data_IF_174013762542
#
_entry.id   IF_174013762542
#
_cell.length_a   1.000
_cell.length_b   1.000
_cell.length_c   1.000
_cell.angle_alpha   90.00
_cell.angle_beta   90.00
_cell.angle_gamma   90.00
#
_symmetry.space_group_name_H-M   'P 1'
#
loop_
_entity.id
_entity.type
_entity.pdbx_description
1 polymer ?
#
# COMPACT_ATOMS: atom_id res chain seq x y z
N UNK A 1 6.22 -9.01 -32.66
CA UNK A 1 6.44 -8.94 -31.65
C UNK A 1 7.65 -9.22 -31.08
N UNK A 2 8.18 -8.77 -30.42
CA UNK A 2 10.16 -8.70 -30.48
C UNK A 2 11.35 -9.89 -30.52
N UNK A 3 10.44 -11.08 -30.27
CA UNK A 3 11.21 -12.54 -30.36
C UNK A 3 11.82 -12.87 -31.97
N UNK A 4 11.44 -12.21 -33.07
CA UNK A 4 11.92 -12.92 -34.18
C UNK A 4 12.90 -11.86 -35.13
N UNK A 5 14.20 -10.96 -33.99
CA UNK A 5 15.56 -10.90 -35.03
C UNK A 5 16.41 -10.76 -33.65
N UNK A 6 17.64 -11.34 -34.39
CA UNK A 6 19.16 -11.71 -33.58
C UNK A 6 19.31 -10.03 -32.57
N UNK A 7 18.90 -10.33 -31.31
CA UNK A 7 18.54 -9.91 -30.13
C UNK A 7 19.96 -9.87 -29.08
N UNK A 8 20.48 -9.21 -28.35
CA UNK A 8 21.29 -9.40 -27.38
C UNK A 8 20.36 -9.05 -26.35
N UNK A 9 20.40 -10.83 -25.46
CA UNK A 9 19.36 -10.57 -23.93
C UNK A 9 20.66 -10.22 -23.03
N UNK A 10 20.84 -9.45 -22.07
CA UNK A 10 21.43 -9.51 -21.24
C UNK A 10 21.16 -9.34 -20.03
N UNK A 11 21.68 -10.40 -19.31
CA UNK A 11 21.60 -10.80 -17.82
C UNK A 11 22.21 -10.09 -17.06
N UNK A 12 21.47 -9.79 -15.87
CA UNK A 12 22.49 -8.92 -14.97
C UNK A 12 22.70 -10.32 -13.93
N UNK A 13 23.75 -9.89 -13.19
CA UNK A 13 24.33 -10.79 -11.97
C UNK A 13 23.48 -10.85 -11.10
N UNK A 14 22.85 -9.94 -10.30
CA UNK A 14 21.49 -9.91 -9.48
C UNK A 14 20.33 -8.76 -9.95
N UNK A 15 19.49 -8.55 -8.98
CA UNK A 15 18.42 -7.95 -9.56
C UNK A 15 18.56 -6.42 -8.28
N UNK A 16 19.83 -6.18 -8.21
CA UNK A 16 20.01 -5.31 -6.86
C UNK A 16 19.68 -3.71 -8.06
N UNK A 17 18.96 -2.64 -7.78
CA UNK A 17 18.32 -1.49 -8.66
C UNK A 17 20.34 -1.08 -9.28
N UNK A 18 21.64 -0.90 -8.40
CA UNK A 18 22.66 -0.82 -8.58
C UNK A 18 23.50 -1.60 -9.94
N UNK A 19 22.83 -2.88 -10.10
CA UNK A 19 23.95 -3.62 -10.59
C UNK A 19 22.48 -4.05 -12.20
N UNK A 20 21.08 -3.28 -12.11
CA UNK A 20 20.71 -3.32 -13.12
C UNK A 20 20.72 -1.71 -14.07
N UNK A 21 20.90 -0.54 -13.14
CA UNK A 21 21.24 0.23 -14.15
C UNK A 21 22.78 0.37 -14.82
N UNK A 22 23.68 -0.09 -14.02
CA UNK A 22 25.10 0.09 -14.58
C UNK A 22 24.86 -1.23 -15.72
N UNK A 23 24.24 -2.51 -15.33
CA UNK A 23 24.13 -3.38 -16.80
C UNK A 23 23.22 -2.54 -17.74
N UNK A 24 21.91 -1.89 -17.38
CA UNK A 24 21.49 -1.02 -18.62
C UNK A 24 22.85 -0.12 -19.23
N UNK A 25 23.07 0.68 -18.61
CA UNK A 25 24.41 1.82 -19.23
C UNK A 25 25.01 1.12 -19.95
N UNK A 26 26.00 0.28 -19.27
CA UNK A 26 27.16 -0.32 -19.86
C UNK A 26 26.88 -1.35 -21.22
N UNK A 27 25.54 -1.74 -20.77
CA UNK A 27 25.09 -2.68 -22.01
C UNK A 27 24.26 -2.13 -23.41
N UNK A 28 24.06 -0.73 -23.33
CA UNK A 28 23.21 0.04 -24.17
C UNK A 28 22.19 -0.66 -24.34
N UNK A 29 21.54 -1.05 -23.33
CA UNK A 29 19.83 -1.59 -22.98
C UNK A 29 18.93 -1.23 -23.36
N UNK A 30 18.44 -1.15 -24.54
CA UNK A 30 17.32 -0.72 -25.33
C UNK A 30 15.87 -0.81 -24.84
N UNK A 31 15.54 -2.09 -24.44
CA UNK A 31 13.93 -2.53 -23.94
C UNK A 31 14.63 -3.28 -22.18
N UNK A 32 13.44 -2.70 -22.13
CA UNK A 32 13.33 -3.16 -20.15
C UNK A 32 11.50 -3.41 -20.17
N UNK A 33 11.90 -4.91 -19.46
CA UNK A 33 10.53 -5.29 -19.43
C UNK A 33 10.33 -5.51 -18.04
N UNK A 34 9.61 -4.97 -17.22
CA UNK A 34 9.41 -5.47 -16.07
C UNK A 34 7.86 -5.12 -14.84
N UNK A 35 7.65 -5.71 -13.91
CA UNK A 35 6.50 -5.70 -13.36
C UNK A 35 6.37 -4.49 -12.49
N UNK A 36 5.02 -3.81 -12.71
CA UNK A 36 4.78 -2.64 -11.91
C UNK A 36 5.75 -2.43 -10.92
N UNK A 37 5.94 -3.48 -9.51
CA UNK A 37 6.58 -3.05 -8.38
C UNK A 37 8.06 -2.39 -8.74
N UNK A 38 8.82 -2.93 -9.68
CA UNK A 38 9.91 -2.14 -10.30
C UNK A 38 9.62 -0.72 -10.50
N UNK A 39 8.67 -0.18 -11.65
CA UNK A 39 8.73 0.85 -11.86
C UNK A 39 8.02 2.24 -10.91
N UNK A 40 7.52 1.03 -10.46
CA UNK A 40 6.82 1.81 -8.83
C UNK A 40 7.98 2.45 -7.97
N UNK A 41 8.59 1.51 -7.26
CA UNK A 41 9.85 1.75 -6.83
C UNK A 41 10.92 2.72 -7.83
N UNK A 42 11.09 2.52 -8.51
CA UNK A 42 12.32 3.87 -9.65
C UNK A 42 11.32 5.29 -9.25
N UNK A 43 10.04 5.28 -9.67
CA UNK A 43 9.60 6.56 -9.63
C UNK A 43 9.45 7.09 -8.26
N UNK A 44 9.51 6.34 -7.45
CA UNK A 44 9.19 6.78 -5.98
C UNK A 44 10.79 7.47 -5.21
N UNK A 45 11.79 6.70 -6.05
CA UNK A 45 13.31 6.86 -5.64
C UNK A 45 13.53 8.33 -6.58
N UNK A 46 13.18 8.51 -7.49
CA UNK A 46 13.42 9.43 -8.24
C UNK A 46 12.89 10.57 -7.43
N UNK A 47 11.90 10.56 -7.44
CA UNK A 47 11.13 11.61 -6.73
C UNK A 47 12.36 11.89 -4.94
N UNK A 48 11.85 11.06 -4.43
CA UNK A 48 12.68 11.14 -3.07
C UNK A 48 13.84 11.63 -3.01
N UNK A 49 14.99 11.07 -4.36
CA UNK A 49 16.39 11.56 -4.06
C UNK A 49 15.58 13.30 -4.66
N UNK A 50 15.32 13.72 -5.44
CA UNK A 50 15.17 15.10 -5.66
C UNK A 50 14.97 15.75 -4.47
N UNK A 51 13.66 15.35 -3.98
CA UNK A 51 13.19 16.27 -2.41
C UNK A 51 14.65 16.25 -1.87
N UNK A 52 15.44 14.83 -1.04
CA UNK A 52 16.58 15.37 -0.49
C UNK A 52 17.51 15.97 -0.64
N UNK A 53 17.74 16.05 -2.21
CA UNK A 53 18.65 17.20 -2.96
C UNK A 53 18.17 18.75 -2.61
N UNK A 54 16.94 18.72 -2.09
CA UNK A 54 16.57 20.02 -1.71
C UNK A 54 15.29 20.77 -2.63
N UNK A 55 14.63 21.74 -2.44
CA UNK A 55 13.49 22.47 -3.02
C UNK A 55 13.48 22.88 -4.27
N UNK A 56 14.54 23.26 -4.71
CA UNK A 56 15.37 23.86 -6.30
C UNK A 56 15.36 22.14 -7.18
N UNK A 57 15.79 21.22 -6.16
CA UNK A 57 15.60 20.12 -7.47
C UNK A 57 14.35 19.15 -8.02
N UNK A 58 14.02 19.17 -6.28
CA UNK A 58 12.45 18.96 -6.48
C UNK A 58 11.55 19.29 -7.65
N UNK A 59 11.94 21.25 -7.45
CA UNK A 59 11.03 21.61 -8.52
C UNK A 59 11.30 21.17 -9.77
N UNK A 60 12.46 21.37 -9.96
CA UNK A 60 13.73 21.08 -11.41
C UNK A 60 12.77 19.90 -12.19
N UNK A 61 12.91 18.92 -11.16
CA UNK A 61 12.03 17.50 -11.64
C UNK A 61 10.49 17.50 -11.56
N UNK A 62 9.73 18.25 -10.76
CA UNK A 62 8.01 18.37 -11.48
C UNK A 62 8.06 18.94 -12.40
N UNK A 63 9.12 20.19 -12.84
CA UNK A 63 9.10 20.91 -13.89
C UNK A 63 9.18 19.95 -15.72
N UNK A 64 10.49 19.05 -14.83
CA UNK A 64 10.56 18.43 -16.49
C UNK A 64 9.64 17.47 -16.63
N UNK A 65 8.97 16.55 -15.56
CA UNK A 65 8.07 15.90 -15.39
C UNK A 65 6.23 15.93 -16.88
N UNK A 66 6.44 17.33 -16.12
CA UNK A 66 5.09 18.28 -16.68
C UNK A 66 5.62 18.74 -17.65
N UNK A 67 6.89 19.14 -18.01
CA UNK A 67 7.17 19.63 -19.67
C UNK A 67 7.01 18.04 -20.17
N UNK A 68 7.68 17.15 -20.19
CA UNK A 68 7.57 15.82 -21.04
C UNK A 68 6.25 15.03 -21.53
N UNK A 69 5.21 15.43 -20.41
CA UNK A 69 4.15 14.97 -20.15
C UNK A 69 2.86 15.67 -20.78
N UNK A 70 3.44 16.87 -21.13
CA UNK A 70 2.92 18.36 -22.18
C UNK A 70 1.78 19.21 -21.38
N UNK A 71 2.11 18.98 -19.84
CA UNK A 71 1.45 19.80 -18.93
C UNK A 71 1.59 20.92 -18.77
N UNK A 72 3.14 21.30 -19.28
CA UNK A 72 3.14 23.13 -19.59
C UNK A 72 4.27 22.89 -20.58
N UNK A 73 4.51 24.39 -20.99
CA UNK A 73 5.19 25.02 -21.87
C UNK A 73 6.66 25.05 -21.76
N UNK A 74 7.53 24.99 -22.71
CA UNK A 74 9.03 25.10 -22.10
C UNK A 74 9.58 26.33 -21.28
N UNK A 75 8.64 27.43 -21.84
CA UNK A 75 9.21 28.55 -21.02
C UNK A 75 8.83 28.22 -20.03
N UNK A 76 7.78 28.12 -19.03
CA UNK A 76 7.39 27.72 -17.62
C UNK A 76 8.62 26.36 -17.23
N UNK A 77 8.45 25.51 -18.01
CA UNK A 77 9.53 24.82 -17.64
C UNK A 77 11.08 25.21 -17.53
N UNK A 78 11.54 26.24 -18.35
CA UNK A 78 12.91 26.75 -18.31
C UNK A 78 14.18 25.64 -18.61
N UNK A 79 14.85 25.55 -17.35
CA UNK A 79 16.31 24.36 -17.55
C UNK A 79 15.61 23.05 -17.79
N UNK A 80 14.47 22.63 -16.98
CA UNK A 80 13.95 21.35 -17.05
C UNK A 80 13.70 21.08 -18.03
N UNK A 81 13.55 21.39 -19.49
CA UNK A 81 12.94 21.54 -20.55
C UNK A 81 14.24 21.04 -21.35
N UNK A 82 15.36 21.31 -20.94
CA UNK A 82 17.11 20.76 -21.27
C UNK A 82 17.17 19.88 -21.60
N UNK A 83 17.34 18.77 -22.77
CA UNK A 83 18.24 17.80 -23.07
C UNK A 83 18.94 17.47 -22.25
N UNK A 84 19.76 18.60 -21.69
CA UNK A 84 20.71 18.18 -20.87
C UNK A 84 20.19 17.72 -19.27
N UNK A 85 19.53 18.49 -18.86
CA UNK A 85 18.81 18.37 -17.34
C UNK A 85 18.17 16.95 -17.72
N UNK A 86 17.44 16.61 -18.57
CA UNK A 86 16.97 15.18 -18.66
C UNK A 86 18.09 13.80 -19.27
N UNK A 87 19.04 14.27 -19.34
CA UNK A 87 20.27 13.30 -19.46
C UNK A 87 20.89 13.34 -18.02
N UNK A 88 21.37 13.99 -17.83
CA UNK A 88 21.72 14.18 -15.93
C UNK A 88 20.92 13.15 -15.18
N UNK A 89 19.52 13.32 -15.41
CA UNK A 89 18.60 12.19 -14.12
C UNK A 89 19.00 10.77 -15.08
N UNK A 90 18.25 11.02 -16.49
CA UNK A 90 19.05 9.60 -16.76
C UNK A 90 19.80 8.72 -16.56
N UNK A 91 21.21 9.29 -16.84
CA UNK A 91 22.53 8.55 -16.57
C UNK A 91 22.53 7.85 -14.98
N UNK A 92 21.46 8.77 -14.14
CA UNK A 92 21.80 8.22 -12.89
C UNK A 92 21.15 7.20 -12.22
N UNK A 93 20.31 6.81 -13.42
CA UNK A 93 18.97 5.68 -13.99
C UNK A 93 19.50 4.50 -14.55
N UNK A 94 18.85 4.27 -15.45
CA UNK A 94 18.80 3.55 -16.48
C UNK A 94 19.72 3.45 -17.88
N UNK A 95 19.84 4.93 -17.73
CA UNK A 95 21.02 5.41 -19.17
C UNK A 95 19.95 5.73 -20.24
N UNK A 96 20.41 6.86 -21.16
CA UNK A 96 19.82 7.74 -22.34
C UNK A 96 19.41 6.75 -23.99
N UNK A 97 19.88 5.33 -23.66
CA UNK A 97 19.88 4.12 -24.64
C UNK A 97 18.19 3.71 -24.86
N UNK A 98 17.38 3.27 -23.40
CA UNK A 98 16.43 3.07 -23.09
C UNK A 98 15.23 3.65 -23.81
N UNK A 99 14.44 2.70 -24.79
CA UNK A 99 13.50 3.12 -25.64
C UNK A 99 12.02 2.66 -25.54
N UNK A 100 11.97 1.19 -24.60
CA UNK A 100 10.45 0.78 -24.46
C UNK A 100 10.70 0.11 -22.65
N UNK A 101 10.07 0.76 -22.06
CA UNK A 101 9.69 0.31 -20.85
C UNK A 101 8.18 -0.03 -21.03
N UNK A 102 7.94 -1.77 -20.59
CA UNK A 102 7.08 -2.42 -21.18
C UNK A 102 6.54 -2.45 -19.25
N UNK A 103 5.35 -2.37 -18.63
CA UNK A 103 4.86 -2.83 -17.62
C UNK A 103 3.73 -3.83 -18.06
N UNK A 104 3.80 -5.17 -16.58
CA UNK A 104 2.75 -5.69 -16.74
C UNK A 104 2.33 -6.92 -15.97
N UNK A 105 1.71 -7.38 -15.84
CA UNK A 105 1.66 -8.45 -14.37
C UNK A 105 0.73 -8.26 -13.68
N UNK A 106 0.43 -6.57 -13.39
CA UNK A 106 -0.57 -6.22 -12.43
C UNK A 106 -0.81 -4.34 -12.52
N UNK A 107 -1.02 -4.07 -11.73
CA UNK A 107 -2.08 -2.46 -11.50
C UNK A 107 -0.68 -1.62 -11.46
N UNK A 108 -0.67 -0.27 -12.67
CA UNK A 108 0.23 0.27 -12.54
C UNK A 108 0.12 1.46 -12.42
N UNK A 109 0.14 2.80 -11.31
CA UNK A 109 -0.11 3.94 -11.24
C UNK A 109 -0.30 4.86 -12.23
N UNK A 110 -1.18 5.76 -12.19
CA UNK A 110 -1.11 6.87 -13.24
C UNK A 110 0.14 8.03 -13.00
N UNK A 111 0.38 8.13 -11.47
CA UNK A 111 1.85 8.68 -11.06
C UNK A 111 2.86 7.75 -11.38
N UNK A 112 2.71 6.55 -11.44
CA UNK A 112 4.49 5.74 -12.23
C UNK A 112 4.40 6.18 -13.48
N UNK A 113 3.22 6.08 -13.97
CA UNK A 113 3.07 6.52 -15.76
C UNK A 113 3.61 7.86 -15.97
N UNK A 114 3.13 8.81 -14.96
CA UNK A 114 3.34 10.20 -15.26
C UNK A 114 5.23 10.33 -14.66
N UNK A 115 5.88 10.07 -13.99
CA UNK A 115 6.81 10.09 -13.43
C UNK A 115 7.69 9.28 -14.17
N UNK A 116 7.62 8.29 -14.88
CA UNK A 116 8.66 7.54 -15.26
C UNK A 116 8.42 8.32 -17.23
N UNK A 117 7.06 8.29 -17.48
CA UNK A 117 7.37 8.98 -19.08
C UNK A 117 7.57 10.72 -18.93
N UNK A 118 7.90 11.30 -17.98
CA UNK A 118 7.92 12.59 -17.21
C UNK A 118 9.49 12.77 -17.05
N UNK A 119 10.47 11.83 -16.92
CA UNK A 119 11.89 11.61 -17.00
C UNK A 119 11.97 10.83 -18.12
N UNK A 120 11.52 10.60 -19.40
CA UNK A 120 12.28 10.50 -21.13
C UNK A 120 11.75 8.96 -20.80
N UNK A 121 11.70 8.14 -20.05
CA UNK A 121 11.76 6.78 -20.48
C UNK A 121 10.15 6.39 -21.07
N UNK A 122 9.93 6.04 -22.23
CA UNK A 122 8.52 5.33 -22.51
C UNK A 122 7.99 4.10 -21.92
N UNK A 123 6.91 4.54 -20.95
CA UNK A 123 6.39 3.81 -20.08
C UNK A 123 5.23 2.94 -20.50
N UNK A 124 5.06 1.79 -21.42
CA UNK A 124 4.14 1.31 -21.78
C UNK A 124 3.25 -0.06 -20.89
N UNK A 125 1.84 0.26 -21.04
CA UNK A 125 1.28 -0.71 -19.84
C UNK A 125 0.68 -1.90 -21.29
N UNK A 126 0.90 -3.31 -20.51
CA UNK A 126 0.55 -4.31 -21.39
C UNK A 126 -0.15 -5.56 -20.40
N UNK A 127 -0.95 -5.58 -20.65
CA UNK A 127 -2.06 -7.12 -20.53
C UNK A 127 -1.33 -8.19 -20.68
N UNK A 128 -1.33 -9.51 -19.95
CA UNK A 128 -1.09 -10.89 -20.55
C UNK A 128 -0.77 -11.44 -18.96
N UNK A 129 -1.42 -13.05 -18.99
CA UNK A 129 -1.43 -13.96 -17.87
C UNK A 129 -0.87 -15.17 -18.10
N UNK A 130 -0.10 -15.89 -17.35
CA UNK A 130 0.41 -17.29 -17.98
C UNK A 130 -0.30 -18.34 -18.72
N UNK A 131 -1.48 -18.08 -18.66
CA UNK A 131 -2.83 -18.89 -19.07
C UNK A 131 -2.98 -18.43 -20.49
N UNK A 132 -2.35 -17.28 -21.03
CA UNK A 132 -2.62 -17.11 -22.80
C UNK A 132 -0.97 -16.46 -22.88
N UNK A 133 -0.29 -16.07 -22.04
CA UNK A 133 1.13 -15.27 -22.79
C UNK A 133 0.32 -13.41 -22.18
N UNK A 134 1.46 -12.94 -23.00
CA UNK A 134 1.00 -11.18 -23.39
C UNK A 134 -0.14 -11.09 -24.66
N UNK A 135 -0.95 -9.90 -24.13
CA UNK A 135 -2.45 -10.43 -25.40
C UNK A 135 -2.90 -8.98 -25.79
N UNK A 136 -2.24 -8.13 -25.34
CA UNK A 136 -2.35 -6.10 -24.88
C UNK A 136 -1.27 -5.63 -24.79
N UNK A 137 -0.86 -4.54 -25.89
CA UNK A 137 0.31 -3.22 -24.71
C UNK A 137 -0.19 -2.01 -25.55
N UNK A 138 -0.74 -1.32 -24.96
CA UNK A 138 -0.41 0.28 -25.15
C UNK A 138 0.60 0.61 -26.12
N UNK A 139 0.82 0.69 -27.61
CA UNK A 139 2.04 1.19 -27.95
C UNK A 139 1.88 2.35 -28.75
N UNK A 140 1.53 3.54 -28.19
CA UNK A 140 0.77 4.87 -28.54
C UNK A 140 2.23 5.87 -28.66
N UNK A 141 2.49 5.91 -30.00
CA UNK A 141 3.91 6.99 -29.45
C UNK A 141 3.91 8.70 -28.91
N UNK A 142 2.59 8.97 -28.52
CA UNK A 142 1.82 9.84 -28.13
C UNK A 142 1.93 9.64 -26.30
N UNK A 143 2.48 10.67 -25.65
CA UNK A 143 2.25 10.12 -23.95
C UNK A 143 1.05 10.22 -23.91
N UNK A 144 0.40 11.35 -23.93
CA UNK A 144 -1.20 11.72 -23.81
C UNK A 144 -1.98 9.97 -23.31
N UNK A 145 -1.79 9.23 -24.83
CA UNK A 145 -2.35 8.38 -24.41
C UNK A 145 -1.94 7.19 -23.42
N UNK A 146 -0.64 7.19 -23.37
CA UNK A 146 0.01 6.21 -22.08
C UNK A 146 -0.22 6.52 -21.01
N UNK A 147 -0.27 7.78 -20.47
CA UNK A 147 -0.97 8.45 -19.57
C UNK A 147 -2.24 8.28 -18.90
N UNK A 148 -3.19 7.92 -20.22
CA UNK A 148 -4.60 6.86 -19.86
C UNK A 148 -4.20 5.89 -18.85
N UNK A 149 -3.20 5.60 -19.04
CA UNK A 149 -3.21 3.59 -18.15
C UNK A 149 -4.23 2.73 -19.13
N UNK A 150 -4.02 2.50 -20.39
CA UNK A 150 -4.68 2.11 -21.32
C UNK A 150 -3.79 0.89 -21.59
N UNK A 151 -4.23 -1.08 -21.56
CA UNK A 151 -3.56 -1.59 -21.94
C UNK A 151 -3.76 -2.14 -23.29
N UNK A 152 -4.45 -0.90 -24.30
CA UNK A 152 -3.86 -0.66 -26.03
C UNK A 152 -5.21 -1.50 -26.68
N UNK A 153 -5.06 -1.72 -27.54
CA UNK A 153 -5.68 -2.74 -28.20
C UNK A 153 -5.56 -4.58 -28.31
N UNK A 154 -6.47 -5.10 -28.16
CA UNK A 154 -5.71 -6.92 -28.49
C UNK A 154 -4.72 -7.11 -29.66
N UNK A 155 -3.33 -8.25 -29.32
CA UNK A 155 -2.17 -8.07 -30.36
C UNK A 155 -3.31 -8.74 -31.29
N UNK A 156 -2.58 -8.83 -32.69
CA UNK A 156 -2.84 -9.28 -33.62
C UNK A 156 -3.33 -11.06 -33.38
N UNK A 157 -4.89 -11.86 -33.68
CA UNK A 157 -4.96 -13.44 -33.66
C UNK A 157 -5.32 -13.29 -32.07
N UNK A 158 -5.60 -12.51 -31.10
CA UNK A 158 -6.20 -12.12 -30.46
C UNK A 158 -7.69 -11.67 -29.72
N UNK A 159 -8.98 -12.00 -29.57
CA UNK A 159 -10.07 -11.45 -29.77
C UNK A 159 -10.29 -11.30 -27.95
N UNK A 160 -10.78 -10.05 -27.89
CA UNK A 160 -11.62 -9.44 -26.77
C UNK A 160 -13.14 -9.34 -26.78
N UNK A 161 -13.65 -9.97 -25.77
CA UNK A 161 -14.69 -9.73 -25.19
C UNK A 161 -14.85 -8.95 -23.98
N UNK A 162 -16.01 -8.18 -23.47
CA UNK A 162 -16.51 -7.76 -22.21
C UNK A 162 -17.93 -8.98 -21.70
N UNK A 163 -17.59 -9.33 -20.62
CA UNK A 163 -18.98 -10.14 -20.11
C UNK A 163 -19.75 -9.21 -19.47
N UNK A 164 -20.79 -8.82 -19.54
CA UNK A 164 -21.49 -8.29 -18.46
C UNK A 164 -22.03 -9.40 -17.32
N UNK A 165 -21.90 -8.62 -16.28
CA UNK A 165 -22.43 -8.94 -15.06
C UNK A 165 -23.29 -8.43 -13.89
N UNK A 166 -24.36 -8.22 -13.97
CA UNK A 166 -25.54 -7.60 -13.15
C UNK A 166 -25.08 -6.56 -12.07
N UNK A 167 -23.62 -7.29 -11.24
CA UNK A 167 -23.09 -6.46 -10.30
C UNK A 167 -21.86 -5.18 -10.63
N UNK A 168 -22.07 -5.52 -12.21
CA UNK A 168 -20.95 -4.12 -12.38
C UNK A 168 -21.31 -3.19 -12.92
N UNK A 169 -20.72 -1.77 -13.53
CA UNK A 169 -21.17 -0.79 -13.89
C UNK A 169 -21.32 -1.30 -15.83
N UNK A 170 -22.38 -0.58 -16.27
CA UNK A 170 -23.04 -0.84 -17.22
C UNK A 170 -21.92 -0.92 -18.46
N UNK A 171 -20.75 0.05 -18.28
CA UNK A 171 -19.97 -0.19 -19.17
C UNK A 171 -18.52 -1.10 -19.16
N UNK A 172 -18.49 -1.82 -18.02
CA UNK A 172 -17.84 -2.44 -17.45
C UNK A 172 -17.95 -4.13 -17.81
N UNK A 173 -17.18 -5.00 -17.88
CA UNK A 173 -17.21 -6.13 -17.43
C UNK A 173 -16.14 -7.60 -17.55
N UNK A 174 -16.55 -8.97 -17.33
CA UNK A 174 -15.38 -9.69 -17.44
C UNK A 174 -14.81 -9.63 -18.62
N UNK A 175 -13.34 -9.68 -18.79
CA UNK A 175 -12.72 -9.20 -19.70
C UNK A 175 -12.67 -11.02 -20.30
N UNK A 176 -12.94 -11.61 -21.30
CA UNK A 176 -13.34 -12.35 -22.17
C UNK A 176 -11.82 -12.26 -22.98
N UNK A 177 -11.33 -13.75 -23.18
CA UNK A 177 -9.90 -13.49 -24.23
C UNK A 177 -10.04 -15.31 -25.03
N UNK A 178 -9.94 -14.73 -26.04
CA UNK A 178 -10.26 -16.24 -27.35
C UNK A 178 -8.47 -15.75 -27.88
N UNK A 179 -7.75 -16.50 -27.81
CA UNK A 179 -6.29 -16.56 -28.69
C UNK A 179 -5.77 -18.21 -29.01
N UNK A 180 -4.77 -18.39 -30.38
CA UNK A 180 -4.08 -19.22 -30.43
C UNK A 180 -3.07 -19.64 -29.44
N UNK A 181 -3.00 -18.81 -28.31
CA UNK A 181 -1.79 -18.97 -27.17
C UNK A 181 -2.23 -19.57 -26.09
N UNK A 182 -3.48 -19.51 -25.51
CA UNK A 182 -4.27 -20.28 -24.59
C UNK A 182 -3.90 -21.52 -24.39
N UNK A 183 -3.49 -21.96 -23.06
CA UNK A 183 -2.54 -22.76 -22.28
C UNK A 183 -4.09 -23.73 -22.91
N UNK A 184 -3.05 -24.79 -22.98
CA UNK A 184 -3.10 -26.46 -23.42
C UNK A 184 -3.71 -27.37 -22.32
N UNK A 185 -3.53 -27.37 -21.20
CA UNK A 185 -3.48 -27.93 -19.82
C UNK A 185 -2.96 -26.91 -18.57
N UNK A 186 -3.96 -27.08 -17.61
CA UNK A 186 -3.24 -26.69 -16.35
C UNK A 186 -3.30 -28.45 -15.19
N UNK A 187 -2.72 -27.82 -14.21
CA UNK A 187 -2.02 -28.87 -13.06
C UNK A 187 -2.93 -28.56 -11.77
N UNK A 188 -4.23 -29.04 -11.62
CA UNK A 188 -4.64 -28.68 -10.64
C UNK A 188 -5.06 -30.34 -9.68
N UNK A 189 -4.65 -30.31 -8.39
CA UNK A 189 -4.40 -30.81 -7.09
C UNK A 189 -4.08 -32.42 -7.91
N UNK A 190 -2.29 -32.51 -8.31
CA UNK A 190 -1.87 -32.90 -9.10
C UNK A 190 -2.74 -33.81 -10.51
N UNK A 191 -3.35 -33.41 -10.92
CA UNK A 191 -4.62 -33.98 -12.25
C UNK A 191 -4.36 -32.64 -13.22
N UNK A 192 -4.56 -33.08 -14.68
CA UNK A 192 -4.32 -32.30 -15.82
C UNK A 192 -6.07 -32.01 -16.15
N UNK A 193 -6.39 -30.70 -16.35
CA UNK A 193 -7.28 -30.00 -16.65
C UNK A 193 -7.23 -29.41 -17.61
N UNK A 194 -8.12 -29.40 -18.42
CA UNK A 194 -8.17 -28.46 -20.02
C UNK A 194 -8.88 -27.11 -19.20
N UNK A 195 -8.35 -26.06 -20.11
CA UNK A 195 -8.85 -24.84 -19.65
C UNK A 195 -10.24 -24.77 -20.19
N UNK A 196 -11.38 -24.28 -18.97
CA UNK A 196 -12.79 -24.22 -18.98
C UNK A 196 -13.30 -22.66 -19.96
N UNK A 197 -13.33 -23.11 -21.52
CA UNK A 197 -13.47 -21.92 -22.57
C UNK A 197 -15.34 -21.98 -22.62
N UNK A 198 -15.89 -20.35 -22.68
CA UNK A 198 -16.92 -20.44 -23.07
C UNK A 198 -16.56 -19.59 -24.63
N UNK A 199 -17.51 -20.64 -25.66
CA UNK A 199 -17.57 -20.12 -27.39
C UNK A 199 -16.16 -20.02 -27.35
N UNK A 200 -15.22 -20.77 -27.06
CA UNK A 200 -13.76 -20.70 -27.27
C UNK A 200 -12.65 -19.55 -26.49
N UNK A 201 -13.66 -18.65 -25.66
CA UNK A 201 -12.94 -17.50 -24.72
C UNK A 201 -12.79 -17.98 -23.31
N UNK A 202 -11.52 -17.52 -22.94
CA UNK A 202 -11.06 -17.83 -20.97
C UNK A 202 -11.79 -16.75 -20.69
N UNK A 203 -12.22 -17.15 -19.30
CA UNK A 203 -12.34 -16.07 -18.05
C UNK A 203 -11.24 -15.58 -17.13
N UNK A 204 -10.84 -14.26 -18.10
CA UNK A 204 -9.62 -14.04 -16.60
C UNK A 204 -9.61 -13.50 -15.28
N UNK A 205 -11.16 -13.40 -15.26
CA UNK A 205 -11.25 -12.86 -13.93
C UNK A 205 -11.13 -11.39 -13.52
N UNK A 206 -10.71 -10.81 -14.60
CA UNK A 206 -9.85 -9.05 -15.23
C UNK A 206 -11.48 -8.70 -15.34
N UNK A 207 -11.71 -7.25 -14.45
CA UNK A 207 -13.01 -6.12 -15.16
C UNK A 207 -11.84 -5.29 -15.59
N UNK A 208 -12.65 -5.15 -16.98
CA UNK A 208 -12.10 -4.47 -18.00
C UNK A 208 -13.51 -3.46 -18.93
N UNK A 209 -13.38 -2.13 -18.78
CA UNK A 209 -13.81 -1.60 -19.78
C UNK A 209 -13.11 -0.93 -21.17
N UNK A 210 -13.85 -0.81 -22.04
CA UNK A 210 -13.76 -0.16 -23.48
C UNK A 210 -13.66 1.00 -23.86
N UNK A 211 -12.83 2.04 -24.39
CA UNK A 211 -13.03 3.34 -24.80
C UNK A 211 -14.31 3.41 -26.18
N UNK A 212 -14.50 4.27 -26.62
CA UNK A 212 -14.94 4.77 -28.33
C UNK A 212 -13.78 4.43 -29.21
N UNK A 213 -12.60 4.92 -28.78
CA UNK A 213 -11.58 4.10 -29.50
C UNK A 213 -10.84 3.19 -29.84
N UNK A 214 -11.86 1.90 -28.78
CA UNK A 214 -10.93 0.46 -28.87
C UNK A 214 -10.12 0.32 -27.96
N UNK A 215 -9.37 1.24 -26.82
CA UNK A 215 -8.78 1.19 -26.12
C UNK A 215 -9.25 0.75 -24.77
N UNK A 216 -8.69 -0.45 -24.50
CA UNK A 216 -8.87 -1.32 -22.78
C UNK A 216 -8.15 -0.97 -22.08
N UNK A 217 -8.94 -0.87 -21.07
CA UNK A 217 -8.73 -0.50 -19.43
C UNK A 217 -9.01 -1.30 -18.59
N UNK A 218 -7.94 -2.02 -17.49
CA UNK A 218 -8.33 -2.92 -16.43
C UNK A 218 -8.91 -2.22 -15.15
N UNK A 219 -9.77 -2.82 -14.65
CA UNK A 219 -10.82 -1.63 -13.38
C UNK A 219 -10.04 -2.87 -12.08
N UNK A 220 -10.13 -3.88 -11.98
CA UNK A 220 -9.27 -4.53 -10.83
C UNK A 220 -10.30 -5.97 -11.27
N UNK A 221 -10.00 -7.04 -10.50
CA UNK A 221 -10.24 -8.07 -10.35
C UNK A 221 -12.05 -8.43 -9.69
N UNK A 222 -12.71 -9.71 -10.56
CA UNK A 222 -13.99 -9.70 -10.09
C UNK A 222 -14.12 -9.99 -8.30
N UNK A 223 -12.93 -10.90 -8.41
CA UNK A 223 -12.97 -11.78 -6.90
C UNK A 223 -12.59 -10.86 -5.53
N UNK A 224 -12.05 -9.21 -6.08
CA UNK A 224 -11.78 -8.53 -5.05
C UNK A 224 -12.22 -7.15 -5.49
N UNK A 225 -13.70 -6.68 -5.95
CA UNK A 225 -14.69 -5.77 -5.88
C UNK A 225 -15.27 -5.45 -4.73
N UNK A 226 -15.22 -4.16 -4.03
CA UNK A 226 -15.84 -4.33 -2.64
C UNK A 226 -16.79 -3.10 -3.54
N UNK A 227 -18.03 -3.94 -2.93
CA UNK A 227 -19.49 -3.18 -3.39
C UNK A 227 -19.87 -1.86 -2.08
N UNK A 228 -19.76 -1.28 -2.28
CA UNK A 228 -20.63 0.27 -0.76
C UNK A 228 -21.97 -0.55 -0.57
N UNK A 229 -22.37 -0.11 0.81
CA UNK A 229 -23.09 0.70 0.95
C UNK A 229 -24.47 1.12 -0.48
N UNK A 230 -24.08 1.74 -1.34
CA UNK A 230 -24.74 2.82 -1.89
C UNK A 230 -25.17 1.60 -3.44
N UNK A 231 -24.53 0.45 -3.17
CA UNK A 231 -24.55 -0.47 -4.62
C UNK A 231 -22.93 -0.23 -5.29
N UNK A 232 -22.37 0.50 -5.20
CA UNK A 232 -20.97 1.29 -6.11
C UNK A 232 -20.13 0.50 -6.31
N UNK A 233 -19.25 0.03 -7.41
CA UNK A 233 -18.00 -0.89 -7.30
C UNK A 233 -16.63 0.03 -6.92
N UNK A 234 -15.81 -0.73 -6.10
CA UNK A 234 -14.86 0.15 -5.44
C UNK A 234 -13.80 -0.88 -5.60
N UNK A 235 -12.52 -0.01 -6.48
CA UNK A 235 -11.73 -0.95 -6.83
C UNK A 235 -10.55 -0.67 -5.53
N UNK A 236 -10.04 -1.86 -5.42
CA UNK A 236 -9.03 -1.70 -4.19
C UNK A 236 -7.61 -1.23 -4.72
N UNK A 237 -7.07 -1.62 -5.76
CA UNK A 237 -6.34 -1.14 -6.33
C UNK A 237 -5.44 0.33 -6.85
N UNK A 238 -7.12 1.20 -7.22
CA UNK A 238 -7.30 2.07 -7.60
C UNK A 238 -6.94 3.14 -6.34
N UNK A 239 -7.50 2.37 -5.02
CA UNK A 239 -8.06 3.01 -3.64
C UNK A 239 -6.21 2.96 -2.86
N UNK A 240 -5.66 1.81 -2.83
CA UNK A 240 -4.25 1.77 -1.86
C UNK A 240 -3.25 2.96 -2.84
N UNK A 241 -3.32 3.43 -4.38
CA UNK A 241 -2.62 3.97 -4.72
C UNK A 241 -2.66 5.66 -4.37
N UNK A 242 -3.90 6.13 -3.49
CA UNK A 242 -4.32 7.43 -2.60
C UNK A 242 -3.34 7.50 -1.49
N UNK A 243 -2.60 6.28 -1.24
CA UNK A 243 -2.53 6.18 0.53
C UNK A 243 -0.62 5.60 0.49
N UNK A 244 -0.35 4.76 -0.52
CA UNK A 244 0.85 3.75 -0.63
C UNK A 244 2.62 5.19 -0.46
N UNK A 245 1.94 6.64 -1.30
CA UNK A 245 3.81 7.20 -0.96
C UNK A 245 3.18 8.61 -0.07
N UNK A 246 2.49 7.46 1.14
CA UNK A 246 2.76 8.24 2.31
C UNK A 246 4.00 7.95 2.85
N UNK A 247 4.76 8.94 3.83
CA UNK A 247 6.33 8.94 4.26
C UNK A 247 5.92 7.80 5.32
N UNK A 248 6.49 6.53 5.17
CA UNK A 248 6.38 5.51 6.43
C UNK A 248 6.10 4.26 6.13
N UNK A 249 4.86 4.27 5.35
CA UNK A 249 3.89 3.58 4.68
C UNK A 249 5.00 2.54 3.76
N UNK A 250 5.10 1.02 3.81
CA UNK A 250 5.78 0.17 2.88
C UNK A 250 4.65 -0.62 2.14
N UNK A 251 3.32 -0.37 2.26
CA UNK A 251 2.55 -1.39 1.64
C UNK A 251 1.17 -1.19 2.22
N UNK A 252 0.21 -1.08 1.09
CA UNK A 252 -1.01 -0.59 1.46
C UNK A 252 -1.90 -1.75 1.05
N UNK A 253 -3.06 -2.28 1.71
CA UNK A 253 -4.05 -3.10 1.10
C UNK A 253 -5.39 -2.73 1.30
N UNK A 254 -6.25 -2.83 0.78
CA UNK A 254 -7.73 -2.36 0.52
C UNK A 254 -8.27 -3.39 0.56
N UNK A 255 -9.60 -3.04 1.59
CA UNK A 255 -10.36 -4.29 1.89
C UNK A 255 -11.62 -4.16 1.78
N UNK A 256 -12.79 -4.97 1.59
CA UNK A 256 -13.87 -5.02 1.70
C UNK A 256 -14.41 -5.66 3.18
N UNK A 257 -14.96 -5.24 3.87
CA UNK A 257 -15.15 -6.19 5.20
C UNK A 257 -16.68 -6.08 5.74
N UNK A 258 -17.16 -7.27 5.52
CA UNK A 258 -19.01 -7.20 5.34
C UNK A 258 -18.99 -6.80 7.04
N UNK A 259 -19.93 -5.93 7.32
CA UNK A 259 -20.54 -5.73 8.36
C UNK A 259 -21.68 -6.12 8.62
N UNK A 260 -22.22 -7.21 9.39
CA UNK A 260 -23.16 -7.76 9.92
C UNK A 260 -24.27 -8.72 8.91
N UNK A 261 -25.25 -8.41 8.96
CA UNK A 261 -25.87 -9.71 7.89
C UNK A 261 -26.40 -8.76 6.31
N UNK A 262 -25.28 -7.22 6.23
CA UNK A 262 -26.26 -6.78 5.00
C UNK A 262 -25.08 -7.36 3.94
N UNK A 263 -25.49 -6.92 2.83
CA UNK A 263 -24.55 -7.08 1.21
C UNK A 263 -23.62 -6.49 1.14
N UNK A 264 -23.64 -5.38 1.54
CA UNK A 264 -22.70 -4.34 1.13
C UNK A 264 -21.53 -4.28 2.41
N UNK A 265 -20.04 -4.15 1.69
CA UNK A 265 -18.90 -4.01 2.50
C UNK A 265 -18.66 -2.84 2.81
N UNK A 266 -17.63 -3.06 4.11
CA UNK A 266 -17.15 -1.32 4.20
C UNK A 266 -15.49 -1.19 4.00
N UNK A 267 -15.24 -0.61 3.68
CA UNK A 267 -13.51 -0.13 2.83
C UNK A 267 -12.77 0.21 4.20
N UNK A 268 -11.70 -0.48 4.46
CA UNK A 268 -10.79 -1.18 5.41
C UNK A 268 -9.73 -0.78 4.55
N UNK A 269 -8.64 -0.25 4.72
CA UNK A 269 -7.73 0.18 4.20
C UNK A 269 -6.36 -0.30 5.43
N UNK A 270 -5.71 -1.35 5.21
CA UNK A 270 -5.00 -1.90 5.81
C UNK A 270 -3.12 -1.52 5.93
N UNK A 271 -2.41 -0.65 6.16
CA UNK A 271 -1.07 -0.26 6.03
C UNK A 271 -0.05 -0.75 7.00
N UNK A 272 0.75 -1.52 5.89
CA UNK A 272 1.96 -1.89 6.48
C UNK A 272 3.00 -0.53 7.09
N UNK A 273 3.81 -0.71 8.25
CA UNK A 273 4.85 0.55 8.11
C UNK A 273 6.45 -0.09 8.31
N UNK A 274 6.92 0.92 8.49
CA UNK A 274 8.22 0.56 9.14
C UNK A 274 8.86 0.19 9.84
N UNK A 275 9.66 -0.68 10.42
CA UNK A 275 9.90 -1.20 12.34
C UNK A 275 10.56 0.14 12.86
N UNK A 276 11.26 1.43 11.79
CA UNK A 276 11.63 2.68 12.70
C UNK A 276 10.58 3.69 12.37
N UNK A 277 9.48 3.49 12.36
CA UNK A 277 8.41 4.51 12.08
C UNK A 277 8.22 4.44 13.81
N UNK A 278 8.46 6.06 14.51
CA UNK A 278 7.94 6.50 15.75
C UNK A 278 6.72 6.66 15.66
N UNK A 279 6.22 7.10 17.28
CA UNK A 279 4.64 6.94 16.81
C UNK A 279 4.27 8.48 16.97
N UNK A 280 5.32 9.62 16.83
CA UNK A 280 5.24 10.90 16.08
C UNK A 280 4.84 10.44 14.52
N UNK A 281 5.67 9.83 13.95
CA UNK A 281 5.42 9.65 12.74
C UNK A 281 4.46 8.86 12.93
N UNK A 282 3.30 8.27 13.29
CA UNK A 282 2.09 7.26 13.29
C UNK A 282 1.25 8.41 13.60
N UNK A 283 1.34 9.01 14.34
CA UNK A 283 0.42 10.28 14.20
C UNK A 283 0.30 11.30 12.73
N UNK A 284 2.05 11.32 12.34
CA UNK A 284 2.05 12.22 10.98
C UNK A 284 1.32 11.30 9.93
N UNK A 285 1.37 10.06 10.20
CA UNK A 285 0.68 9.04 9.01
C UNK A 285 -1.17 8.99 9.22
N UNK A 286 -1.25 9.55 10.27
CA UNK A 286 -2.95 9.22 10.41
C UNK A 286 -3.25 10.77 9.88
N UNK A 287 -2.65 11.72 9.66
CA UNK A 287 -3.24 12.91 9.43
C UNK A 287 -2.89 12.74 8.03
N UNK A 288 -2.26 12.49 7.61
CA UNK A 288 -2.25 12.11 5.60
C UNK A 288 -3.47 11.41 5.64
N UNK A 289 -3.84 10.44 6.22
CA UNK A 289 -4.27 9.41 5.80
C UNK A 289 -5.58 10.17 5.74
N UNK A 290 -6.43 10.57 7.22
CA UNK A 290 -7.41 11.21 7.44
C UNK A 290 -7.68 12.51 5.71
N UNK A 291 -6.41 13.30 5.91
CA UNK A 291 -6.28 14.46 4.86
C UNK A 291 -6.58 13.96 3.03
N UNK A 292 -5.92 12.52 3.22
CA UNK A 292 -6.10 12.21 1.69
C UNK A 292 -7.82 11.39 1.33
N UNK A 293 -8.25 10.78 2.57
CA UNK A 293 -9.93 10.46 2.80
C UNK A 293 -10.56 11.17 2.93
N UNK A 294 -10.18 12.24 3.06
CA UNK A 294 -11.54 13.84 3.14
C UNK A 294 -11.46 14.28 1.52
N UNK A 295 -10.33 14.06 0.99
CA UNK A 295 -10.15 14.27 -0.29
C UNK A 295 -10.78 12.96 -1.44
N UNK A 296 -11.15 12.34 -1.02
CA UNK A 296 -11.73 11.39 -2.07
C UNK A 296 -13.16 11.92 -1.83
N UNK A 297 -14.06 10.94 -2.63
CA UNK A 297 -15.78 10.99 -3.03
C UNK A 297 -16.06 10.53 -2.10
N UNK A 298 -17.48 10.47 -1.28
CA UNK A 298 -17.80 9.75 -0.78
C UNK A 298 -18.35 8.42 -0.80
N UNK A 299 -18.40 7.77 -1.97
CA UNK A 299 -18.32 6.81 -2.15
C UNK A 299 -16.94 5.81 -1.81
N UNK A 300 -16.00 6.68 -1.85
CA UNK A 300 -14.73 6.08 -2.17
C UNK A 300 -13.76 6.01 -0.57
N UNK A 301 -14.46 6.81 0.37
CA UNK A 301 -14.30 7.20 1.63
C UNK A 301 -14.10 5.21 2.42
N UNK A 302 -12.59 5.49 2.89
CA UNK A 302 -12.50 4.29 3.66
C UNK A 302 -12.88 4.70 5.10
N UNK A 303 -13.69 3.28 5.68
CA UNK A 303 -14.51 3.53 6.94
C UNK A 303 -13.31 3.05 8.23
N UNK A 304 -12.61 2.79 8.09
CA UNK A 304 -11.40 2.33 8.87
C UNK A 304 -9.87 1.79 8.27
N UNK A 305 -8.94 2.34 8.89
CA UNK A 305 -7.53 2.41 8.84
C UNK A 305 -7.10 1.11 10.16
N UNK A 306 -6.31 0.44 9.91
CA UNK A 306 -5.77 -0.65 10.30
C UNK A 306 -4.31 -0.72 10.02
N UNK A 307 -3.69 -0.39 11.16
CA UNK A 307 -1.91 -0.50 10.79
C UNK A 307 -1.32 -1.72 11.48
N UNK A 308 -0.44 -2.21 10.29
CA UNK A 308 0.51 -3.64 10.49
C UNK A 308 1.84 -3.48 10.85
N UNK A 309 2.11 -3.68 12.13
CA UNK A 309 3.80 -3.91 12.24
C UNK A 309 4.40 -4.90 11.75
N UNK A 310 3.44 -5.78 11.64
CA UNK A 310 4.02 -7.59 10.76
C UNK A 310 4.17 -7.20 9.41
N UNK A 311 5.42 -7.57 8.54
CA UNK A 311 4.84 -7.69 7.08
C UNK A 311 3.63 -8.12 6.89
N UNK A 312 3.18 -7.51 5.95
CA UNK A 312 1.72 -8.60 4.87
C UNK A 312 2.04 -9.72 3.96
N UNK A 313 0.91 -10.86 4.00
CA UNK A 313 1.65 -11.57 3.44
C UNK A 313 1.59 -11.54 1.80
N UNK A 314 2.82 -11.79 0.94
CA UNK A 314 3.22 -11.45 -0.41
C UNK A 314 2.64 -12.81 -1.24
N UNK A 315 2.23 -12.59 -2.33
CA UNK A 315 2.84 -13.43 -3.77
C UNK A 315 3.91 -13.73 -4.01
N UNK A 316 4.74 -14.63 -4.74
CA UNK A 316 5.59 -14.54 -5.48
C UNK A 316 6.38 -13.56 -6.59
N UNK A 317 5.02 -12.46 -6.75
CA UNK A 317 5.74 -11.52 -7.30
C UNK A 317 5.96 -10.44 -6.57
N UNK A 318 5.57 -10.35 -4.96
CA UNK A 318 5.72 -9.59 -4.05
C UNK A 318 4.57 -8.59 -3.74
N UNK A 319 3.10 -9.39 -4.42
CA UNK A 319 2.15 -8.07 -4.46
C UNK A 319 1.54 -8.86 -2.70
N UNK A 320 0.74 -7.87 -2.63
CA UNK A 320 -0.05 -8.37 -1.12
C UNK A 320 -0.82 -9.41 -1.34
N UNK A 321 -1.22 -10.47 -0.75
CA UNK A 321 -2.06 -11.86 -0.90
C UNK A 321 -3.48 -10.88 0.30
N UNK A 322 -4.14 -10.14 -0.95
CA UNK A 322 -5.40 -9.24 -0.39
C UNK A 322 -6.18 -10.34 0.48
N UNK A 323 -6.74 -11.74 -0.03
CA UNK A 323 -7.64 -12.68 0.56
C UNK A 323 -6.74 -13.04 1.78
N UNK A 324 -5.55 -13.23 2.44
CA UNK A 324 -5.28 -13.68 3.14
C UNK A 324 -5.48 -12.31 4.15
N UNK A 325 -5.14 -11.20 4.06
CA UNK A 325 -5.31 -9.92 4.85
C UNK A 325 -6.51 -10.12 4.82
N UNK A 326 -7.76 -10.23 4.36
CA UNK A 326 -8.94 -9.91 4.24
C UNK A 326 -9.42 -11.13 6.13
N UNK A 327 -8.78 -12.33 5.36
CA UNK A 327 -9.11 -13.80 6.66
C UNK A 327 -7.86 -13.24 8.01
N UNK A 328 -7.11 -12.45 7.71
CA UNK A 328 -6.43 -12.05 9.22
C UNK A 328 -7.39 -10.93 9.86
N UNK A 329 -7.79 -10.41 8.94
CA UNK A 329 -8.44 -9.15 9.66
C UNK A 329 -10.01 -9.63 10.19
N UNK A 330 -10.23 -10.57 9.76
CA UNK A 330 -11.58 -11.21 9.59
C UNK A 330 -11.54 -11.90 11.35
N UNK A 331 -10.04 -12.50 11.22
CA UNK A 331 -10.31 -13.42 12.07
C UNK A 331 -9.75 -12.77 13.59
N UNK A 332 -8.39 -12.07 13.37
CA UNK A 332 -8.32 -11.26 14.25
C UNK A 332 -7.78 -10.19 14.04
N UNK A 333 -9.00 -8.95 14.80
CA UNK A 333 -9.06 -8.01 14.24
C UNK A 333 -7.66 -7.11 15.08
N UNK A 334 -7.51 -7.39 16.68
CA UNK A 334 -6.99 -7.05 17.49
C UNK A 334 -5.28 -6.91 17.30
N UNK A 335 -4.82 -7.92 15.84
CA UNK A 335 -3.83 -7.80 15.79
C UNK A 335 -3.07 -6.95 15.04
N UNK A 336 -4.27 -5.92 14.52
CA UNK A 336 -3.68 -4.49 13.83
C UNK A 336 -4.47 -3.44 14.83
N UNK A 337 -3.66 -2.74 15.15
CA UNK A 337 -3.42 -1.55 15.41
C UNK A 337 -4.49 -0.15 14.46
N UNK A 338 -5.72 0.31 15.17
CA UNK A 338 -6.38 1.32 14.57
C UNK A 338 -5.52 2.74 15.10
N UNK A 339 -5.95 3.66 13.63
CA UNK A 339 -5.08 4.76 13.60
C UNK A 339 -6.12 5.90 14.61
N UNK A 340 -5.40 6.33 15.60
CA UNK A 340 -5.65 6.56 16.76
C UNK A 340 -6.88 6.69 17.40
N UNK A 341 -6.77 5.72 18.26
CA UNK A 341 -7.30 5.14 19.65
C UNK A 341 -7.03 6.86 20.64
N UNK A 342 -7.89 7.22 20.06
CA UNK A 342 -7.89 8.37 21.27
C UNK A 342 -7.98 7.42 22.50
N UNK A 343 -7.62 7.97 23.67
CA UNK A 343 -7.83 7.00 25.03
C UNK A 343 -9.41 6.85 25.23
N UNK A 344 -9.78 5.80 25.61
CA UNK A 344 -10.63 5.57 25.98
C UNK A 344 -10.24 5.99 27.69
N UNK A 345 -10.95 7.47 27.78
CA UNK A 345 -10.23 8.15 29.39
C UNK A 345 -11.06 6.85 30.21
N UNK A 346 -10.07 5.75 30.48
CA UNK A 346 -10.62 4.86 31.70
C UNK A 346 -11.20 5.84 32.99
N UNK A 347 -12.60 5.27 32.58
CA UNK A 347 -13.71 6.39 33.50
C UNK A 347 -13.56 4.66 34.87
N UNK A 348 -12.72 4.84 35.85
CA UNK A 348 -13.29 3.60 37.23
C UNK A 348 -14.70 3.74 37.42
N UNK A 349 -15.58 3.92 36.08
CA UNK A 349 -16.97 3.69 36.59
C UNK A 349 -17.46 2.28 37.47
N UNK A 350 -18.26 2.15 38.41
CA UNK A 350 -18.15 1.13 39.38
C UNK A 350 -17.14 1.02 40.78
N UNK A 351 -16.38 1.85 40.58
CA UNK A 351 -15.35 1.88 41.88
C UNK A 351 -15.69 3.04 42.75
N UNK A 352 -15.33 3.04 44.21
CA UNK A 352 -15.26 3.40 44.87
C UNK A 352 -13.58 4.73 44.57
N UNK A 353 -14.20 6.25 44.64
CA UNK A 353 -12.41 6.87 44.17
C UNK A 353 -12.22 6.96 45.70
N UNK A 354 -12.28 6.31 46.88
CA UNK A 354 -11.89 6.66 47.87
C UNK A 354 -10.70 5.13 47.58
N UNK A 355 -11.08 3.81 46.89
CA UNK A 355 -10.34 2.97 47.24
C UNK A 355 -9.19 3.16 45.64
N UNK A 356 -9.42 4.15 44.60
CA UNK A 356 -9.00 4.23 43.61
C UNK A 356 -7.86 5.01 43.01
N UNK A 357 -8.05 6.25 44.17
CA UNK A 357 -7.24 7.52 44.31
C UNK A 357 -5.49 6.79 45.02
N UNK A 358 -5.96 6.62 45.68
CA UNK A 358 -4.31 5.89 46.94
C UNK A 358 -3.65 5.07 45.99
N UNK A 359 -4.18 4.09 44.98
CA UNK A 359 -3.85 3.34 44.08
C UNK A 359 -3.18 4.18 42.76
N UNK A 360 -3.62 5.23 42.64
CA UNK A 360 -3.01 6.55 41.36
C UNK A 360 -1.70 7.33 41.82
N UNK A 361 -1.91 7.37 42.89
CA UNK A 361 -1.21 8.09 44.23
C UNK A 361 0.26 7.25 44.24
N UNK A 362 0.31 6.31 44.51
CA UNK A 362 1.30 5.39 44.71
C UNK A 362 1.88 4.49 43.83
N UNK A 363 0.79 4.65 42.11
CA UNK A 363 1.65 4.30 41.06
C UNK A 363 2.40 5.52 40.61
N UNK A 364 2.06 6.74 40.36
CA UNK A 364 2.70 7.63 39.88
C UNK A 364 3.91 7.31 40.87
N UNK A 365 4.30 7.78 41.96
CA UNK A 365 5.15 7.80 42.97
C UNK A 365 6.15 7.03 42.13
N UNK A 366 5.75 5.66 41.89
CA UNK A 366 6.88 4.16 41.47
C UNK A 366 7.18 4.70 39.96
N UNK A 367 6.47 5.37 39.55
CA UNK A 367 6.45 5.85 37.95
C UNK A 367 7.59 7.22 38.07
N UNK A 368 7.82 8.19 39.13
CA UNK A 368 7.85 9.29 39.13
C UNK A 368 9.72 8.26 39.84
N UNK A 369 9.66 7.61 40.94
CA UNK A 369 11.40 7.15 40.86
C UNK A 369 11.92 6.36 40.52
N UNK A 370 11.38 5.86 39.62
CA UNK A 370 12.05 5.26 38.49
C UNK A 370 12.62 5.75 37.22
N UNK A 371 11.67 6.67 36.57
CA UNK A 371 11.55 7.57 35.92
C UNK A 371 13.21 8.82 36.38
N UNK A 372 13.18 8.67 37.37
CA UNK A 372 13.37 10.25 38.37
C UNK A 372 13.08 11.37 37.84
N UNK A 373 11.88 11.25 37.62
CA UNK A 373 10.95 12.58 37.09
C UNK A 373 9.86 13.02 38.77
N UNK A 374 9.68 14.51 38.54
CA UNK A 374 8.80 14.96 39.71
C UNK A 374 7.30 14.34 39.41
N UNK A 375 6.63 14.02 40.36
CA UNK A 375 5.03 13.12 40.31
C UNK A 375 4.31 14.49 39.35
N UNK A 376 4.46 16.01 39.63
CA UNK A 376 3.55 16.96 38.84
C UNK A 376 3.98 16.65 37.20
N UNK A 377 4.71 16.69 36.80
CA UNK A 377 5.38 16.30 35.05
C UNK A 377 4.72 14.38 34.82
N UNK A 378 4.02 13.72 35.60
CA UNK A 378 3.45 12.72 34.76
C UNK A 378 2.30 13.07 34.92
N UNK A 379 1.22 12.52 34.05
CA UNK A 379 -0.24 13.06 34.02
C UNK A 379 -0.39 11.01 33.80
N UNK A 380 -1.71 10.89 34.01
CA UNK A 380 -2.39 9.58 34.69
C UNK A 380 -2.46 8.73 32.93
N UNK A 381 -2.36 9.30 32.12
CA UNK A 381 -2.30 8.85 30.86
C UNK A 381 -1.10 8.97 29.88
N UNK A 382 0.02 9.58 30.60
CA UNK A 382 1.04 9.46 29.90
C UNK A 382 1.62 8.51 29.72
N UNK A 383 2.60 8.14 27.97
CA UNK A 383 2.50 6.63 28.14
C UNK A 383 4.38 6.38 28.56
N UNK A 384 4.74 5.61 29.36
CA UNK A 384 5.74 4.94 29.80
C UNK A 384 6.96 5.68 28.68
N UNK A 385 7.15 4.72 27.62
CA UNK A 385 8.10 5.08 26.86
C UNK A 385 8.00 6.03 25.80
N UNK A 386 6.73 6.83 25.22
CA UNK A 386 6.30 7.68 24.73
C UNK A 386 6.45 8.77 25.16
N UNK A 387 5.61 9.71 26.25
CA UNK A 387 5.69 10.91 27.05
C UNK A 387 6.38 11.07 27.62
N UNK A 388 6.96 9.89 28.92
CA UNK A 388 7.83 10.06 29.97
C UNK A 388 9.25 9.43 29.56
N UNK A 389 9.54 8.53 28.89
CA UNK A 389 11.16 8.74 28.55
C UNK A 389 11.87 7.20 29.01
N UNK A 390 10.51 6.39 29.71
CA UNK A 390 11.22 5.19 30.01
C UNK A 390 11.58 4.08 28.85
N UNK A 391 12.11 3.19 29.36
CA UNK A 391 12.53 1.97 28.27
C UNK A 391 12.49 0.41 28.86
N UNK A 392 12.89 -0.59 28.16
CA UNK A 392 12.55 -1.76 28.33
C UNK A 392 12.79 -2.37 29.91
N UNK A 393 13.81 -1.54 30.08
CA UNK A 393 14.85 -2.43 31.24
C UNK A 393 14.07 -1.53 32.01
N UNK A 394 13.79 -0.28 32.26
CA UNK A 394 13.31 0.14 33.28
C UNK A 394 11.87 0.66 33.56
N UNK A 395 11.36 -0.45 32.50
CA UNK A 395 9.69 -1.01 32.80
C UNK A 395 9.70 -2.34 33.55
N UNK A 396 10.51 -3.37 33.26
CA UNK A 396 10.73 -4.60 33.50
C UNK A 396 11.23 -4.14 35.46
N UNK A 397 12.03 -3.06 35.70
CA UNK A 397 11.96 -2.68 36.87
C UNK A 397 10.65 -1.98 37.65
N UNK A 398 9.39 -1.51 36.80
CA UNK A 398 8.43 -0.95 37.06
C UNK A 398 7.39 -2.01 37.50
N UNK A 399 7.14 -3.32 36.86
CA UNK A 399 6.36 -3.88 37.18
C UNK A 399 6.84 -4.32 38.41
N UNK A 400 8.18 -4.76 38.42
CA UNK A 400 8.81 -5.43 39.72
C UNK A 400 8.56 -4.56 41.29
N UNK A 401 8.17 -2.92 41.18
CA UNK A 401 7.96 -2.08 41.90
C UNK A 401 6.89 -2.51 42.23
N UNK A 402 5.88 -2.32 41.43
CA UNK A 402 4.29 -2.07 41.17
C UNK A 402 4.11 -3.85 41.71
N UNK A 403 4.09 -4.57 41.67
CA UNK A 403 4.09 -6.09 42.30
C UNK A 403 4.41 -6.07 43.37
N UNK A 404 5.50 -5.99 43.93
CA UNK A 404 5.98 -5.30 45.18
C UNK A 404 4.76 -4.59 46.03
N UNK A 405 4.72 -3.53 45.83
CA UNK A 405 4.22 -2.33 46.33
C UNK A 405 2.07 -2.36 46.15
N UNK A 406 1.92 -3.64 46.15
CA UNK A 406 0.90 -3.99 46.21
C UNK A 406 0.55 -5.46 46.02
N UNK A 407 1.39 -6.17 46.58
CA UNK A 407 1.72 -7.77 46.62
C UNK A 407 0.57 -8.25 45.65
N UNK A 408 0.48 -8.02 44.46
CA UNK A 408 -0.18 -8.64 42.99
C UNK A 408 0.70 -9.59 42.39
N UNK A 409 0.97 -10.12 41.18
CA UNK A 409 1.34 -10.51 40.18
C UNK A 409 0.89 -10.44 38.77
N UNK A 410 1.47 -9.32 38.20
CA UNK A 410 0.76 -8.81 37.05
C UNK A 410 1.45 -9.90 35.87
N UNK A 411 0.04 -10.27 35.14
CA UNK A 411 0.54 -11.71 34.03
C UNK A 411 1.38 -11.02 32.85
N UNK A 412 1.95 -12.03 32.51
CA UNK A 412 3.33 -11.54 31.14
C UNK A 412 2.83 -11.08 29.79
N UNK A 413 1.49 -11.87 29.91
CA UNK A 413 0.44 -11.52 28.53
C UNK A 413 0.15 -9.76 28.55
N UNK A 414 0.23 -8.77 29.98
CA UNK A 414 -0.09 -7.77 30.19
C UNK A 414 1.30 -7.05 29.69
N UNK A 415 2.33 -7.11 29.73
CA UNK A 415 3.36 -6.49 29.86
C UNK A 415 3.80 -5.70 28.89
N UNK A 416 3.03 -5.72 27.56
CA UNK A 416 2.72 -4.98 26.38
C UNK A 416 1.50 -4.16 25.83
N UNK A 417 0.88 -4.00 27.29
CA UNK A 417 -0.34 -3.65 26.72
C UNK A 417 -0.52 -2.38 28.16
N UNK A 418 -0.13 -2.52 29.40
CA UNK A 418 -0.07 -1.60 31.10
C UNK A 418 0.79 -0.32 30.07
N UNK A 419 0.56 0.49 29.86
CA UNK A 419 1.37 1.77 29.49
C UNK A 419 1.90 2.84 29.74
N UNK A 420 0.49 3.89 31.03
CA UNK A 420 0.25 4.65 31.28
C UNK A 420 -0.26 4.21 33.08
N UNK A 421 -0.29 5.00 34.49
CA UNK A 421 -0.94 4.68 35.13
C UNK A 421 -2.32 4.50 35.15
N UNK A 422 -3.42 4.33 34.72
CA UNK A 422 -4.62 4.29 34.71
C UNK A 422 -4.58 2.85 33.85
N UNK A 423 -3.72 2.62 33.21
CA UNK A 423 -3.65 1.11 33.04
C UNK A 423 -3.07 0.11 33.66
N UNK A 424 -2.18 0.16 34.67
CA UNK A 424 -1.46 -0.02 35.89
C UNK A 424 -2.82 0.11 37.25
N UNK A 425 -3.61 0.74 37.23
CA UNK A 425 -4.68 0.68 38.48
C UNK A 425 -5.69 0.33 37.95
N UNK A 426 -6.14 0.42 36.87
CA UNK A 426 -7.51 -1.13 36.33
C UNK A 426 -6.75 -2.41 37.02
N UNK A 427 -5.94 -2.89 36.83
CA UNK A 427 -5.06 -3.71 36.40
C UNK A 427 -4.65 -4.39 38.11
N UNK A 428 -4.34 -3.55 39.15
CA UNK A 428 -4.42 -3.86 40.28
C UNK A 428 -5.64 -4.03 40.51
N UNK A 429 -6.67 -2.97 40.23
CA UNK A 429 -8.37 -3.11 41.29
C UNK A 429 -8.72 -4.69 40.81
N UNK A 430 -8.61 -4.85 39.09
CA UNK A 430 -8.92 -6.34 38.93
C UNK A 430 -8.22 -7.45 39.94
N UNK A 431 -6.86 -7.43 39.78
CA UNK A 431 -6.47 -7.85 41.00
C UNK A 431 -6.47 -8.35 42.22
N UNK A 432 -6.69 -7.14 42.67
CA UNK A 432 -7.19 -6.98 43.99
C UNK A 432 -8.56 -7.43 44.46
N UNK A 433 -9.57 -7.77 43.48
CA UNK A 433 -11.21 -8.50 43.24
C UNK A 433 -11.93 -6.81 44.33
N UNK A 434 -11.05 -5.58 43.91
CA UNK A 434 -12.29 -4.52 44.84
C UNK A 434 -13.59 -4.28 44.10
N UNK A 435 -14.33 -4.57 45.02
CA UNK A 435 -15.87 -4.88 44.71
C UNK A 435 -16.26 -3.59 43.66
N UNK A 436 -16.69 -4.36 42.64
CA UNK A 436 -17.77 -3.01 41.42
C UNK A 436 -18.95 -2.35 42.39
N UNK A 437 -19.08 -1.34 43.09
CA UNK A 437 -20.29 -1.19 43.84
C UNK A 437 -21.43 -1.56 42.30
N UNK A 438 -22.66 -1.97 42.86
CA UNK A 438 -23.82 -1.85 41.82
C UNK A 438 -24.58 -0.71 41.54
#
# INVERSE_FOLDING_TARGET
WYTFFGKNIVFPKDLSPSEIFNVCQKCNVTHVYSVPLFWDSLAQNVVRKAELEGPKKAELLSKMIAFNTHKITAEEAGTASTSLALSIVQNQLLGKKVRYCISGGGYLSNETLNTINGIGYNLYNGFGMTEVGVTSVELSPMVEYRLKGSIGHPLHGVEYKLANTSALHPNEGELLIKSPTIHSLEIINGEFQKPLLEDGFLKTGDIACVDETGNYYLKGRIKDIIINENGENIYPDELEDYFKDIKGVTKVCVLGIKNGKNHHEDITCVIEINNDVSEDDLVLIKKQCDEINNSLSNEKRVKSFLISKVPLPLTASMKVKRFKVKELVEKNKDSFAKFGVKKKIKNFDGYKMEDVEPIIKEVRKIFAKILLLPCVKINDDDHWINDLGGDSMSYVELIGEINKAFDIQIPEDKYAILVNINDFVEEILILKNVEKTK
#
